data_IF_275311104756
#
_entry.id   IF_275311104756
#
_cell.length_a   1.000
_cell.length_b   1.000
_cell.length_c   1.000
_cell.angle_alpha   90.00
_cell.angle_beta   90.00
_cell.angle_gamma   90.00
#
_symmetry.space_group_name_H-M   'P 1'
#
loop_
_entity.id
_entity.type
_entity.pdbx_description
1 polymer ?
#
# COMPACT_ATOMS: atom_id res chain seq x y z
N UNK A 1 -22.24 6.80 -10.78
CA UNK A 1 -21.25 7.73 -11.26
C UNK A 1 -21.53 7.84 -13.32
N UNK A 2 -20.71 8.13 -14.00
CA UNK A 2 -21.10 7.84 -15.42
C UNK A 2 -20.56 6.65 -16.27
N UNK A 3 -21.87 5.96 -16.66
CA UNK A 3 -21.43 4.39 -17.30
C UNK A 3 -20.43 4.74 -17.86
N UNK A 4 -19.87 5.88 -19.05
CA UNK A 4 -18.87 5.41 -19.58
C UNK A 4 -17.09 5.50 -18.91
N UNK A 5 -17.48 6.45 -17.99
CA UNK A 5 -16.48 6.49 -16.80
C UNK A 5 -16.20 4.73 -16.29
N UNK A 6 -17.63 4.20 -15.51
CA UNK A 6 -17.46 2.72 -15.07
C UNK A 6 -16.83 1.90 -15.90
N UNK A 7 -17.60 1.71 -17.39
CA UNK A 7 -16.96 0.60 -18.08
C UNK A 7 -15.50 0.96 -18.49
N UNK A 8 -14.83 2.07 -18.28
CA UNK A 8 -13.74 2.41 -19.04
C UNK A 8 -12.61 1.71 -17.59
N UNK A 9 -13.42 2.29 -16.32
CA UNK A 9 -12.49 1.97 -15.43
C UNK A 9 -12.87 0.05 -14.72
N UNK A 10 -13.90 -0.57 -15.68
CA UNK A 10 -13.57 -1.94 -15.39
C UNK A 10 -13.32 -2.79 -16.67
N UNK A 11 -11.95 -1.82 -17.68
CA UNK A 11 -11.30 -2.56 -18.56
C UNK A 11 -12.52 -3.25 -20.09
N UNK A 12 -13.34 -2.36 -19.86
CA UNK A 12 -14.30 -2.97 -21.22
C UNK A 12 -13.93 -2.21 -22.44
N UNK A 13 -12.79 -1.11 -22.53
CA UNK A 13 -12.40 -0.33 -23.41
C UNK A 13 -11.81 1.47 -22.81
N UNK A 14 -11.02 2.02 -23.86
CA UNK A 14 -11.46 3.42 -24.14
C UNK A 14 -12.50 3.68 -23.57
N UNK A 15 -12.32 5.16 -23.42
CA UNK A 15 -13.62 5.66 -23.38
C UNK A 15 -14.45 5.73 -24.59
N UNK A 16 -13.82 6.24 -26.07
CA UNK A 16 -14.21 5.91 -26.90
C UNK A 16 -14.85 4.92 -27.48
N UNK A 17 -14.09 3.57 -26.93
CA UNK A 17 -14.64 2.18 -27.18
C UNK A 17 -15.82 1.79 -26.93
N UNK A 18 -16.45 2.89 -25.27
CA UNK A 18 -17.66 2.40 -24.79
C UNK A 18 -18.37 3.06 -25.30
N UNK A 19 -18.24 3.97 -26.08
CA UNK A 19 -19.01 4.56 -26.52
C UNK A 19 -19.32 3.98 -27.58
N UNK A 20 -18.50 3.67 -28.62
CA UNK A 20 -19.32 2.79 -29.40
C UNK A 20 -19.84 1.29 -29.11
N UNK A 21 -19.70 0.72 -28.22
CA UNK A 21 -20.51 -0.47 -27.47
C UNK A 21 -21.52 0.11 -27.10
N UNK A 22 -22.25 1.22 -26.30
CA UNK A 22 -23.42 0.99 -26.07
C UNK A 22 -23.93 1.96 -27.18
N UNK A 23 -23.38 2.38 -28.33
CA UNK A 23 -24.19 2.74 -29.41
C UNK A 23 -24.43 1.45 -30.28
N UNK A 24 -23.63 0.58 -30.14
CA UNK A 24 -24.02 -1.14 -31.16
C UNK A 24 -24.73 -1.92 -29.98
N UNK A 25 -25.38 -1.48 -28.51
CA UNK A 25 -26.47 -1.96 -27.86
C UNK A 25 -25.99 -3.04 -27.46
N UNK A 26 -24.89 -3.02 -26.94
CA UNK A 26 -23.88 -4.69 -26.18
C UNK A 26 -24.41 -4.12 -24.51
N UNK A 27 -24.24 -2.82 -23.88
CA UNK A 27 -24.72 -2.82 -22.52
C UNK A 27 -25.91 -2.35 -22.70
N UNK A 28 -26.43 -2.71 -21.23
CA UNK A 28 -27.30 -2.73 -20.43
C UNK A 28 -27.45 -2.81 -18.87
N UNK A 29 -28.65 -1.45 -18.30
CA UNK A 29 -28.27 -1.17 -16.84
C UNK A 29 -29.66 -1.70 -16.73
N UNK A 30 -29.68 -2.82 -15.36
CA UNK A 30 -31.00 -3.40 -14.89
C UNK A 30 -31.56 -4.50 -15.67
N UNK A 31 -30.60 -4.28 -16.38
CA UNK A 31 -31.55 -5.17 -17.63
C UNK A 31 -31.79 -4.66 -19.11
N UNK A 32 -31.87 -3.75 -18.83
CA UNK A 32 -32.63 -2.14 -20.15
C UNK A 32 -31.44 -1.72 -20.48
N UNK A 33 -31.19 -1.68 -22.14
CA UNK A 33 -30.37 -0.88 -23.32
C UNK A 33 -30.28 0.43 -22.85
N UNK A 34 -28.61 0.82 -22.45
CA UNK A 34 -28.21 1.94 -21.98
C UNK A 34 -28.55 2.42 -23.40
N UNK A 35 -29.02 3.86 -23.25
CA UNK A 35 -29.60 4.83 -23.98
C UNK A 35 -28.50 5.37 -24.33
N UNK A 36 -27.96 5.98 -23.84
CA UNK A 36 -26.23 6.98 -23.32
C UNK A 36 -24.63 6.56 -22.88
N UNK A 37 -23.68 6.95 -23.23
CA UNK A 37 -22.95 6.65 -22.55
C UNK A 37 -22.37 6.98 -21.59
N UNK A 38 -23.12 8.24 -21.38
CA UNK A 38 -22.82 9.35 -20.48
C UNK A 38 -24.15 9.45 -19.34
N UNK A 39 -24.95 8.45 -19.53
CA UNK A 39 -26.09 8.19 -18.74
C UNK A 39 -25.27 8.17 -17.02
N UNK A 40 -26.30 8.51 -15.82
CA UNK A 40 -25.57 8.27 -14.43
C UNK A 40 -26.02 6.85 -14.24
N UNK A 41 -25.31 6.31 -13.22
CA UNK A 41 -25.38 5.16 -12.74
C UNK A 41 -25.10 4.91 -11.84
N UNK A 42 -26.22 4.29 -10.34
CA UNK A 42 -25.16 3.96 -8.67
C UNK A 42 -24.43 2.64 -8.99
N UNK A 43 -23.52 2.83 -9.03
CA UNK A 43 -22.33 1.85 -9.22
C UNK A 43 -22.07 0.23 -7.76
N UNK A 44 -23.30 0.95 -7.35
CA UNK A 44 -22.85 -0.06 -5.92
C UNK A 44 -24.77 -0.81 -6.61
N UNK A 45 -25.76 -0.38 -6.70
CA UNK A 45 -27.19 -0.76 -6.81
C UNK A 45 -27.15 -1.19 -8.10
N UNK A 46 -26.61 -0.48 -9.48
CA UNK A 46 -26.61 -0.76 -10.48
C UNK A 46 -26.28 -2.23 -11.13
N UNK A 47 -26.89 -2.85 -11.77
CA UNK A 47 -26.54 -4.05 -12.63
C UNK A 47 -26.21 -3.66 -13.79
N UNK A 48 -24.87 -3.64 -14.36
CA UNK A 48 -24.81 -3.31 -15.69
C UNK A 48 -23.96 -4.63 -16.65
N UNK A 49 -24.55 -4.50 -17.25
CA UNK A 49 -23.97 -5.77 -18.19
C UNK A 49 -23.22 -5.81 -19.73
N UNK A 50 -22.33 -5.99 -20.18
CA UNK A 50 -21.75 -5.91 -21.44
C UNK A 50 -22.03 -7.61 -22.08
N UNK A 51 -22.67 -7.57 -22.97
CA UNK A 51 -23.14 -8.95 -23.94
C UNK A 51 -23.70 -9.86 -22.96
N UNK A 52 -24.50 -9.13 -21.70
CA UNK A 52 -24.96 -10.32 -20.83
C UNK A 52 -24.49 -10.57 -19.71
N UNK A 53 -23.38 -10.54 -19.58
CA UNK A 53 -22.00 -10.55 -18.81
C UNK A 53 -21.93 -9.22 -18.21
N UNK A 54 -22.45 -9.90 -16.58
CA UNK A 54 -22.08 -9.00 -15.56
C UNK A 54 -20.98 -7.85 -15.57
N UNK A 55 -20.29 -6.71 -15.70
CA UNK A 55 -19.35 -6.28 -15.55
C UNK A 55 -19.24 -5.31 -14.05
N UNK A 56 -18.44 -6.11 -13.05
CA UNK A 56 -17.66 -5.76 -11.48
C UNK A 56 -17.19 -5.04 -12.09
N UNK A 57 -17.04 -3.55 -10.83
CA UNK A 57 -16.49 -2.64 -11.25
C UNK A 57 -16.49 -2.22 -9.58
N UNK A 58 -14.81 -2.24 -9.32
CA UNK A 58 -14.14 -1.90 -8.41
C UNK A 58 -13.85 -0.95 -8.15
N UNK A 59 -14.21 -0.12 -7.43
CA UNK A 59 -13.63 1.66 -7.68
C UNK A 59 -12.14 1.65 -7.09
N UNK A 60 -11.67 0.92 -6.08
CA UNK A 60 -10.18 0.90 -5.50
C UNK A 60 -9.78 -0.54 -5.63
N UNK A 61 -8.60 -0.59 -5.67
CA UNK A 61 -8.08 -1.84 -5.62
C UNK A 61 -7.00 -2.09 -4.54
N UNK A 62 -6.57 -3.08 -3.63
CA UNK A 62 -5.93 -2.94 -2.67
C UNK A 62 -5.51 -4.29 -1.82
N UNK A 63 -3.59 -4.29 -2.52
CA UNK A 63 -2.85 -5.53 -3.06
C UNK A 63 -1.94 -5.78 -1.27
N UNK A 64 -2.01 -6.58 -0.42
CA UNK A 64 -0.58 -6.90 -0.17
C UNK A 64 0.30 -7.66 -0.80
N UNK A 65 1.41 -6.72 -0.83
CA UNK A 65 2.48 -7.69 -1.23
C UNK A 65 3.99 -7.45 -0.11
N UNK A 66 4.19 -8.72 -0.60
CA UNK A 66 5.64 -9.02 0.12
C UNK A 66 6.38 -8.53 -0.52
N UNK A 67 7.22 -7.36 -0.35
CA UNK A 67 8.02 -6.43 -1.16
C UNK A 67 9.28 -7.37 -0.65
N UNK A 68 10.43 -7.58 -2.14
CA UNK A 68 11.86 -8.45 -1.84
C UNK A 68 12.28 -7.36 -1.88
N UNK A 69 14.17 -7.23 -1.13
CA UNK A 69 14.79 -6.84 -1.60
C UNK A 69 15.15 -6.58 -3.24
N UNK A 70 15.91 -5.36 -3.64
CA UNK A 70 16.21 -5.16 -4.87
C UNK A 70 14.99 -4.61 -5.59
N UNK A 71 13.90 -4.13 -5.10
CA UNK A 71 13.27 -3.66 -5.67
C UNK A 71 12.55 -1.95 -5.30
N UNK A 72 12.59 -1.00 -6.02
CA UNK A 72 12.00 0.36 -5.71
C UNK A 72 10.81 0.19 -5.24
N UNK A 73 10.15 1.31 -4.55
CA UNK A 73 9.00 1.95 -4.08
C UNK A 73 8.69 2.65 -4.90
N UNK A 74 8.36 2.41 -6.18
CA UNK A 74 8.04 3.37 -7.72
C UNK A 74 7.23 2.47 -8.27
N UNK A 75 6.65 3.48 -9.38
CA UNK A 75 5.42 3.28 -10.57
C UNK A 75 6.36 2.96 -11.28
N UNK A 76 7.20 3.58 -11.52
CA UNK A 76 8.19 3.54 -12.83
C UNK A 76 9.78 3.87 -12.61
N UNK A 77 10.61 3.71 -13.22
CA UNK A 77 12.17 3.48 -12.99
C UNK A 77 13.29 3.25 -14.19
N UNK A 78 14.11 3.06 -13.67
CA UNK A 78 15.05 2.42 -14.69
C UNK A 78 16.07 1.32 -14.23
N UNK A 79 15.57 0.80 -12.72
CA UNK A 79 16.04 -0.52 -12.09
C UNK A 79 14.56 -0.84 -11.70
N UNK A 80 14.47 -2.33 -11.51
CA UNK A 80 13.16 -2.90 -11.04
C UNK A 80 12.31 -2.27 -9.83
N UNK A 81 11.40 -2.15 -10.27
CA UNK A 81 10.37 -1.31 -9.59
C UNK A 81 9.06 -2.54 -8.70
N UNK A 82 8.38 -2.06 -7.59
CA UNK A 82 7.55 -3.31 -6.98
C UNK A 82 6.65 -2.79 -7.79
N UNK A 83 6.14 -2.45 -9.36
CA UNK A 83 5.18 -2.17 -10.21
C UNK A 83 5.44 -3.78 -11.79
N UNK A 84 6.48 -3.98 -11.16
CA UNK A 84 7.13 -5.25 -12.23
C UNK A 84 6.48 -6.57 -11.52
N UNK A 85 6.08 -6.90 -9.94
CA UNK A 85 5.44 -7.64 -9.11
C UNK A 85 4.48 -8.16 -9.29
N UNK A 86 3.56 -7.02 -10.42
CA UNK A 86 1.87 -6.78 -10.12
C UNK A 86 1.31 -7.00 -11.82
N UNK A 87 0.78 -8.04 -11.49
CA UNK A 87 0.70 -8.78 -12.91
C UNK A 87 -1.05 -8.18 -12.97
N UNK A 88 -1.80 -7.49 -12.28
CA UNK A 88 -2.85 -6.79 -12.81
C UNK A 88 -3.06 -5.88 -13.81
N UNK A 89 -4.09 -5.73 -14.12
CA UNK A 89 -4.17 -4.48 -14.96
C UNK A 89 -3.92 -3.45 -14.28
N UNK A 90 -3.11 -2.59 -14.48
CA UNK A 90 -2.28 -1.56 -13.90
C UNK A 90 -3.31 -0.38 -14.29
N UNK A 91 -4.82 -0.79 -13.04
CA UNK A 91 -5.79 1.07 -13.36
C UNK A 91 -5.10 2.45 -12.41
N UNK A 92 -4.26 2.71 -12.67
CA UNK A 92 -3.51 3.58 -11.68
C UNK A 92 -2.86 3.12 -10.32
N UNK A 93 -2.76 1.56 -10.08
CA UNK A 93 -1.90 1.45 -8.76
C UNK A 93 -0.55 1.76 -8.66
N UNK A 94 -0.23 2.14 -7.44
CA UNK A 94 0.58 3.05 -6.76
C UNK A 94 1.06 2.49 -5.48
N UNK A 95 2.63 2.08 -4.98
CA UNK A 95 3.09 1.35 -3.78
C UNK A 95 2.50 3.40 -2.81
N UNK A 96 1.64 2.42 -1.53
CA UNK A 96 1.51 3.37 -0.77
C UNK A 96 2.62 3.31 0.71
N UNK A 97 3.30 4.56 -0.25
CA UNK A 97 4.35 4.77 0.74
C UNK A 97 5.73 4.28 -0.23
N UNK A 98 6.67 4.32 0.61
CA UNK A 98 7.99 3.87 -0.16
C UNK A 98 8.83 3.26 1.13
N UNK A 99 9.45 1.35 1.14
CA UNK A 99 10.40 1.05 1.25
C UNK A 99 11.75 1.23 0.47
N UNK A 100 12.91 1.35 1.67
CA UNK A 100 13.94 1.19 0.48
C UNK A 100 14.22 0.39 -0.28
N UNK A 101 15.45 -0.24 -1.86
CA UNK A 101 15.53 -0.96 -2.05
C UNK A 101 15.83 -2.26 -1.63
N UNK A 102 16.91 -2.12 -0.38
CA UNK A 102 17.05 -3.49 0.61
C UNK A 102 16.46 -3.61 1.45
N UNK A 103 15.14 -2.91 1.37
CA UNK A 103 14.36 -3.13 2.79
C UNK A 103 13.20 -4.46 2.00
N UNK A 104 12.65 -5.21 2.99
CA UNK A 104 11.79 -6.23 2.65
C UNK A 104 10.34 -5.52 3.44
N UNK A 105 9.54 -6.41 3.13
CA UNK A 105 7.94 -6.98 3.99
C UNK A 105 6.94 -6.38 3.73
N UNK A 106 5.84 -5.56 4.13
CA UNK A 106 4.79 -5.22 3.85
C UNK A 106 4.79 -3.96 2.85
N UNK A 107 3.77 -4.05 1.98
CA UNK A 107 3.81 -2.93 1.07
C UNK A 107 2.41 -2.87 0.07
N UNK A 108 1.60 -1.96 0.89
CA UNK A 108 0.01 -1.97 -0.05
C UNK A 108 0.12 -1.21 -0.97
N UNK A 109 -0.12 -1.76 -2.15
CA UNK A 109 -0.33 -0.95 -3.53
C UNK A 109 -2.04 -0.75 -3.66
N UNK A 110 -1.98 0.46 -4.04
CA UNK A 110 -3.93 0.76 -4.55
C UNK A 110 -3.70 1.83 -5.20
N UNK A 111 -4.69 2.36 -5.81
CA UNK A 111 -5.56 3.28 -6.40
C UNK A 111 -5.69 3.95 -5.74
N UNK A 112 -6.63 3.98 -4.03
CA UNK A 112 -6.71 5.04 -3.31
C UNK A 112 -6.07 5.82 -2.89
N UNK A 113 -5.80 7.65 -3.92
CA UNK A 113 -5.16 8.26 -3.24
C UNK A 113 -5.62 8.93 -1.80
N UNK A 114 -7.00 9.16 -2.13
CA UNK A 114 -7.58 9.63 -0.48
C UNK A 114 -6.93 8.75 0.73
N UNK A 115 -6.85 7.44 0.51
CA UNK A 115 -6.78 6.83 1.82
C UNK A 115 -5.19 6.39 1.97
N UNK A 116 -4.54 6.37 0.57
CA UNK A 116 -2.75 6.38 1.02
C UNK A 116 -2.24 7.56 1.17
N UNK A 117 -3.11 8.74 1.36
CA UNK A 117 -2.67 10.05 1.74
C UNK A 117 -2.93 10.00 3.45
N UNK A 118 -3.86 9.57 3.87
CA UNK A 118 -4.11 9.19 5.30
C UNK A 118 -3.09 8.43 6.08
N UNK A 119 -2.99 7.16 4.92
CA UNK A 119 -1.73 6.33 5.74
C UNK A 119 -0.48 7.13 5.92
N UNK A 120 -0.28 8.14 5.18
CA UNK A 120 1.32 8.31 4.89
C UNK A 120 1.30 9.71 5.74
N UNK A 121 0.35 10.71 6.03
CA UNK A 121 0.19 11.70 6.65
C UNK A 121 1.32 11.59 7.82
N UNK A 122 2.09 12.27 8.38
CA UNK A 122 2.47 12.78 9.31
C UNK A 122 1.85 13.25 10.71
N UNK A 123 0.39 13.96 10.26
CA UNK A 123 -0.89 14.27 11.13
C UNK A 123 -1.23 12.89 12.14
N UNK A 124 -1.22 11.83 11.04
CA UNK A 124 -2.28 10.77 11.35
C UNK A 124 -1.63 9.44 12.30
N UNK A 125 -0.01 9.89 12.75
CA UNK A 125 0.77 9.33 13.27
C UNK A 125 0.40 7.48 12.87
N UNK A 126 -0.14 7.27 11.80
CA UNK A 126 0.15 5.57 11.71
C UNK A 126 1.45 4.91 11.85
N UNK A 127 1.10 4.21 12.97
CA UNK A 127 2.05 2.74 13.26
C UNK A 127 2.54 1.90 12.10
N UNK A 128 4.21 2.08 12.13
CA UNK A 128 4.35 0.88 11.37
C UNK A 128 5.46 0.10 12.29
N UNK A 129 5.26 -0.91 12.01
CA UNK A 129 6.22 -2.19 12.55
C UNK A 129 7.39 -2.37 12.33
N UNK A 130 8.32 -2.82 12.37
CA UNK A 130 9.57 -3.84 11.89
C UNK A 130 10.23 -4.58 12.47
N UNK A 131 10.49 -5.94 11.81
CA UNK A 131 11.68 -6.02 12.47
C UNK A 131 13.30 -5.81 11.79
N UNK A 132 14.20 -6.21 13.02
CA UNK A 132 15.14 -5.07 13.14
C UNK A 132 16.20 -6.08 12.86
N UNK A 133 17.21 -6.30 12.25
CA UNK A 133 18.73 -6.81 12.53
C UNK A 133 19.58 -6.07 12.83
N UNK A 134 20.87 -5.73 13.30
CA UNK A 134 21.58 -4.66 13.47
C UNK A 134 23.11 -4.87 13.98
N UNK A 135 23.92 -4.71 14.02
CA UNK A 135 25.40 -5.41 14.10
C UNK A 135 26.15 -5.34 15.33
N UNK A 136 25.48 -4.63 16.45
CA UNK A 136 26.24 -4.51 17.50
C UNK A 136 25.27 -5.24 18.63
N UNK A 137 25.53 -5.22 19.62
CA UNK A 137 24.83 -5.67 20.87
C UNK A 137 24.25 -4.47 21.25
N UNK A 138 22.85 -4.73 21.46
CA UNK A 138 22.11 -3.35 21.66
C UNK A 138 22.10 -3.13 23.42
N UNK A 139 22.40 -2.20 23.91
CA UNK A 139 22.70 -1.70 26.09
C UNK A 139 20.78 -1.23 25.80
N UNK A 140 20.62 -1.43 27.41
CA UNK A 140 19.43 -1.12 27.64
C UNK A 140 19.37 0.96 27.63
N UNK A 141 20.94 1.55 27.54
CA UNK A 141 21.09 3.07 27.21
C UNK A 141 20.62 3.17 25.64
N UNK A 142 20.79 2.42 24.96
CA UNK A 142 20.50 2.72 23.33
C UNK A 142 18.63 2.36 23.41
N UNK A 143 18.78 1.40 23.84
CA UNK A 143 16.47 1.32 24.00
C UNK A 143 16.25 2.44 24.67
N UNK A 144 16.34 2.76 26.02
CA UNK A 144 15.86 3.96 26.30
C UNK A 144 16.23 4.95 25.54
N UNK A 145 16.99 5.57 24.74
CA UNK A 145 17.43 6.63 23.51
C UNK A 145 16.39 6.36 22.29
N UNK A 146 16.04 5.34 22.12
CA UNK A 146 14.99 5.42 21.23
C UNK A 146 13.86 5.31 21.40
N UNK A 147 13.30 5.09 22.77
CA UNK A 147 11.68 5.26 23.45
C UNK A 147 11.90 7.02 23.60
N UNK A 148 13.19 7.39 23.88
CA UNK A 148 12.81 8.84 23.95
C UNK A 148 12.76 10.11 22.27
N UNK A 149 13.08 9.12 21.53
CA UNK A 149 13.74 9.95 20.33
C UNK A 149 15.06 10.27 20.66
N UNK A 150 15.52 10.37 19.17
CA UNK A 150 16.85 10.69 18.94
C UNK A 150 17.04 11.29 17.91
N UNK A 151 18.92 12.09 17.92
CA UNK A 151 18.81 12.94 16.28
C UNK A 151 19.75 12.27 15.86
N UNK A 152 20.31 12.38 14.19
CA UNK A 152 21.28 12.63 13.48
C UNK A 152 21.35 13.36 12.76
N UNK A 153 22.53 13.51 12.22
CA UNK A 153 22.67 14.62 11.26
C UNK A 153 21.89 15.85 11.24
N UNK A 154 21.14 16.41 12.17
CA UNK A 154 20.43 17.72 12.66
C UNK A 154 18.66 17.44 12.44
N UNK A 155 18.80 15.80 11.69
CA UNK A 155 16.97 15.55 11.81
C UNK A 155 16.45 15.23 13.32
N UNK A 156 15.94 15.10 13.66
CA UNK A 156 15.06 14.10 15.02
C UNK A 156 13.93 13.38 14.24
N UNK A 157 14.26 12.34 14.59
CA UNK A 157 13.01 11.34 14.92
C UNK A 157 12.19 11.03 16.31
N UNK A 158 11.10 10.81 16.11
CA UNK A 158 9.86 10.67 16.91
C UNK A 158 10.34 9.07 18.11
N UNK A 159 10.02 9.29 19.22
CA UNK A 159 10.12 8.14 20.07
C UNK A 159 9.48 6.89 19.29
N UNK A 160 10.61 5.73 19.45
CA UNK A 160 10.01 4.53 19.21
C UNK A 160 9.51 3.38 19.92
N UNK A 161 8.93 2.30 19.86
CA UNK A 161 8.40 1.57 21.27
C UNK A 161 9.43 0.12 20.35
N UNK A 162 10.14 -0.25 21.21
CA UNK A 162 11.70 -1.64 21.38
C UNK A 162 10.85 -2.59 21.86
N UNK A 163 11.11 -3.99 21.33
CA UNK A 163 10.78 -4.99 21.89
C UNK A 163 11.59 -5.98 21.09
N UNK A 164 12.86 -6.50 22.10
CA UNK A 164 14.06 -6.85 22.02
C UNK A 164 13.83 -8.34 21.47
N UNK A 165 14.33 -9.08 20.50
CA UNK A 165 14.52 -10.60 19.98
C UNK A 165 15.14 -11.54 20.53
N UNK A 166 16.59 -10.82 20.29
CA UNK A 166 18.04 -11.41 20.45
C UNK A 166 18.81 -9.59 20.73
N UNK A 167 20.04 -9.45 21.48
CA UNK A 167 20.80 -8.75 21.23
C UNK A 167 20.89 -7.72 20.36
N UNK A 168 20.99 -8.48 19.10
CA UNK A 168 21.13 -8.26 17.96
C UNK A 168 19.94 -7.92 17.05
N UNK A 169 18.40 -8.29 17.65
CA UNK A 169 17.27 -7.96 16.72
C UNK A 169 16.33 -7.84 17.73
N UNK A 170 15.25 -6.74 16.91
CA UNK A 170 14.30 -6.43 17.47
C UNK A 170 12.96 -5.90 16.64
N UNK A 171 11.52 -5.82 17.55
CA UNK A 171 10.70 -5.05 16.69
C UNK A 171 11.04 -3.44 16.92
N UNK A 172 10.65 -2.79 16.00
CA UNK A 172 10.55 -1.27 16.27
C UNK A 172 9.20 -0.80 15.57
N UNK A 173 8.62 0.02 16.45
CA UNK A 173 7.21 0.54 15.65
C UNK A 173 7.74 1.92 16.09
N UNK A 174 7.26 2.73 14.74
CA UNK A 174 7.69 3.83 14.39
C UNK A 174 6.26 4.85 13.92
N UNK A 175 5.74 5.91 14.12
CA UNK A 175 4.68 7.00 13.40
C UNK A 175 5.65 7.89 12.33
N UNK A 176 6.33 7.78 12.55
CA UNK A 176 7.12 8.68 11.04
C UNK A 176 6.86 7.65 10.04
N UNK A 177 7.67 8.16 8.91
CA UNK A 177 8.47 8.02 7.71
C UNK A 177 9.17 8.50 6.54
N UNK A 178 10.22 9.43 7.27
CA UNK A 178 11.68 10.06 7.10
C UNK A 178 12.31 9.43 6.49
N UNK A 179 12.86 9.73 5.13
CA UNK A 179 14.19 8.84 4.56
C UNK A 179 15.25 8.22 5.35
N UNK A 180 14.66 7.04 4.83
CA UNK A 180 16.06 6.33 6.03
C UNK A 180 15.57 6.21 7.03
N UNK A 181 14.76 6.67 7.88
CA UNK A 181 14.62 6.66 9.34
C UNK A 181 15.63 6.06 10.30
N UNK A 182 14.79 4.51 10.27
CA UNK A 182 15.45 3.32 10.87
C UNK A 182 16.73 3.37 11.22
N UNK A 183 17.04 3.61 10.20
CA UNK A 183 18.68 3.26 9.43
C UNK A 183 19.46 4.38 10.08
N UNK A 184 18.99 5.58 10.00
CA UNK A 184 19.51 6.83 10.96
C UNK A 184 19.35 6.63 12.19
N UNK A 185 18.31 6.50 13.25
CA UNK A 185 17.98 5.89 14.40
C UNK A 185 19.60 5.65 14.65
N UNK A 186 19.84 3.87 13.88
CA UNK A 186 20.80 2.99 14.56
C UNK A 186 22.18 3.87 14.43
N UNK A 187 22.33 4.67 13.25
CA UNK A 187 23.39 5.41 12.99
C UNK A 187 23.96 6.18 14.32
N UNK A 188 22.35 6.82 14.75
CA UNK A 188 22.91 7.33 16.06
C UNK A 188 23.57 6.79 17.16
N UNK A 189 23.19 5.78 17.37
CA UNK A 189 23.24 4.71 18.51
C UNK A 189 24.98 4.32 18.22
N UNK A 190 25.63 4.65 16.95
CA UNK A 190 27.08 4.11 16.43
C UNK A 190 26.84 2.68 15.77
N UNK A 191 25.41 1.90 15.60
CA UNK A 191 25.17 1.07 15.16
C UNK A 191 24.64 1.25 13.58
N UNK A 192 24.62 -0.57 12.65
CA UNK A 192 24.03 -0.16 11.56
C UNK A 192 22.84 -1.12 11.26
N UNK A 193 21.97 -1.16 10.99
CA UNK A 193 21.02 -2.01 10.34
C UNK A 193 21.51 -3.16 9.32
N UNK A 194 21.42 -4.07 9.51
CA UNK A 194 21.68 -5.22 8.58
C UNK A 194 20.63 -6.27 7.89
N UNK A 195 19.55 -6.22 8.50
CA UNK A 195 18.80 -6.24 7.47
C UNK A 195 16.73 -5.79 8.47
N UNK A 196 16.06 -5.48 7.31
CA UNK A 196 15.03 -4.20 7.80
C UNK A 196 13.92 -5.10 7.21
N UNK A 197 12.92 -5.20 7.89
CA UNK A 197 11.50 -5.86 6.91
C UNK A 197 10.35 -5.47 7.86
N UNK A 198 9.68 -5.05 6.84
CA UNK A 198 8.23 -4.33 7.32
C UNK A 198 7.19 -5.13 8.09
N UNK A 199 6.79 -5.17 9.21
CA UNK A 199 5.99 -5.97 9.47
C UNK A 199 4.09 -5.64 9.27
N UNK A 200 4.04 -4.74 9.71
CA UNK A 200 2.35 -3.53 9.98
C UNK A 200 2.71 -2.51 9.52
N UNK A 201 1.72 -2.22 9.21
CA UNK A 201 1.47 -0.81 9.11
C UNK A 201 -0.54 -0.54 9.23
N UNK A 202 -0.23 0.10 10.27
CA UNK A 202 -2.00 0.80 11.05
C UNK A 202 -1.79 -0.84 11.61
N UNK A 203 -3.51 -1.23 11.65
CA UNK A 203 -4.22 -2.74 11.90
C UNK A 203 -3.47 -3.56 10.52
N UNK A 204 -2.93 -3.79 9.38
CA UNK A 204 -2.79 -4.22 8.56
C UNK A 204 -1.11 -4.73 8.61
N UNK A 205 -1.49 -6.58 8.86
CA UNK A 205 -0.25 -7.12 9.17
C UNK A 205 -0.13 -7.93 7.72
N UNK A 206 1.05 -8.04 7.62
CA UNK A 206 2.21 -9.04 7.40
C UNK A 206 1.45 -10.89 6.76
N UNK A 207 1.05 -11.09 5.71
CA UNK A 207 0.53 -12.41 5.65
C UNK A 207 1.57 -13.21 5.74
N UNK A 208 1.94 -14.01 6.43
CA UNK A 208 3.35 -14.79 6.71
C UNK A 208 3.04 -15.79 5.62
N UNK A 209 2.22 -16.65 5.10
CA UNK A 209 1.81 -17.26 3.92
C UNK A 209 2.89 -16.74 2.45
N UNK A 210 2.41 -15.08 2.56
CA UNK A 210 3.41 -14.52 1.00
C UNK A 210 4.68 -15.26 1.09
N UNK A 211 4.99 -15.40 0.56
CA UNK A 211 6.56 -15.42 0.35
C UNK A 211 7.66 -13.80 -0.69
N UNK A 212 8.94 -13.19 -0.62
CA UNK A 212 8.81 -12.35 -1.01
C UNK A 212 8.95 -12.30 -2.46
N UNK A 213 8.24 -11.39 -2.81
CA UNK A 213 7.60 -11.30 -4.17
C UNK A 213 6.14 -11.31 -4.33
N UNK A 214 5.67 -12.11 -4.12
CA UNK A 214 4.08 -12.68 -3.81
C UNK A 214 3.27 -11.47 -3.21
N UNK A 215 2.05 -11.25 -3.78
CA UNK A 215 1.17 -10.78 -3.28
C UNK A 215 -0.06 -11.27 -3.55
N UNK A 216 -1.45 -10.35 -2.38
CA UNK A 216 -2.42 -10.86 -2.75
C UNK A 216 -3.58 -9.75 -2.33
N UNK A 217 -4.62 -9.79 -2.89
CA UNK A 217 -5.99 -8.78 -2.20
C UNK A 217 -6.30 -8.54 -0.55
N UNK A 218 -6.73 -8.07 -0.84
CA UNK A 218 -6.63 -7.62 0.74
C UNK A 218 -7.83 -8.23 0.93
N UNK A 219 -8.37 -8.01 2.35
CA UNK A 219 -9.73 -8.90 2.43
C UNK A 219 -10.91 -7.94 3.16
N UNK A 220 -12.36 -7.63 2.97
CA UNK A 220 -12.67 -6.51 3.37
C UNK A 220 -13.19 -6.15 4.74
N UNK A 221 -12.60 -7.27 5.45
CA UNK A 221 -12.07 -6.88 7.00
C UNK A 221 -11.00 -5.82 6.75
N UNK A 222 -9.91 -6.36 6.33
CA UNK A 222 -8.45 -5.52 6.33
C UNK A 222 -8.41 -4.15 5.85
N UNK A 223 -9.72 -4.20 4.60
CA UNK A 223 -9.67 -2.49 3.76
C UNK A 223 -11.01 -1.71 4.90
N UNK A 224 -11.59 -2.62 5.30
CA UNK A 224 -12.59 -1.44 6.65
C UNK A 224 -11.32 -1.06 7.75
N UNK A 225 -10.69 -2.00 8.41
CA UNK A 225 -9.86 -1.69 9.44
C UNK A 225 -8.58 -0.79 8.90
N UNK A 226 -8.45 -0.79 7.61
CA UNK A 226 -7.10 0.53 6.93
C UNK A 226 -8.04 1.67 6.76
N UNK A 227 -9.32 1.49 6.81
CA UNK A 227 -10.26 2.96 6.67
C UNK A 227 -11.06 3.80 7.75
N UNK A 228 -10.86 2.82 8.65
CA UNK A 228 -11.40 3.07 9.90
C UNK A 228 -10.69 4.53 10.20
N UNK A 229 -11.16 5.28 11.23
CA UNK A 229 -11.01 6.31 11.87
C UNK A 229 -10.27 5.93 13.32
N UNK A 230 -8.65 6.24 13.38
CA UNK A 230 -9.09 5.85 14.72
C UNK A 230 -8.96 7.11 15.85
N UNK A 231 -10.44 6.46 17.00
CA UNK A 231 -10.81 6.76 17.72
C UNK A 231 -9.94 7.43 18.80
#
# INVERSE_FOLDING_TARGET
MRLDRMLSNAHAGTRSQVKKLVKEKRVKVNGVLAKTSSMQIDEVNDEVTLDGIPVIYEEHMYLMLHKPAGYISATEGNVPTVMDLIYEDNNGLFPCGRLDKDTEGLLLITNDGPLAHTLLSPKHHVEKEYYVEHALDMSEDDIVRLQSGISYNGESYKPAKVNMITPRSCTLTITGGKYHEIKFMFQALGDKVTYLKRLRMKNLVLDESLKPGEYRYLTEEEIADLKADEQ
#
